data_IF_905022452247
#
_entry.id   IF_905022452247
#
_cell.length_a   1.000
_cell.length_b   1.000
_cell.length_c   1.000
_cell.angle_alpha   90.00
_cell.angle_beta   90.00
_cell.angle_gamma   90.00
#
_symmetry.space_group_name_H-M   'P 1'
#
loop_
_entity.id
_entity.type
_entity.pdbx_description
1 polymer ?
#
# COMPACT_ATOMS: atom_id res chain seq x y z
N UNK A 1 16.80 15.61 -27.30
CA UNK A 1 17.35 16.01 -28.89
C UNK A 1 17.89 14.85 -29.68
N UNK A 2 17.85 13.69 -29.29
CA UNK A 2 18.25 12.24 -30.22
C UNK A 2 16.75 11.99 -30.97
N UNK A 3 15.70 11.76 -29.80
CA UNK A 3 14.31 11.38 -30.38
C UNK A 3 13.56 12.61 -31.53
N UNK A 4 14.45 13.71 -31.45
CA UNK A 4 13.47 15.26 -31.92
C UNK A 4 13.86 14.83 -33.51
N UNK A 5 15.60 14.61 -33.23
CA UNK A 5 15.91 14.67 -34.79
C UNK A 5 15.39 12.96 -35.44
N UNK A 6 15.15 12.10 -34.82
CA UNK A 6 14.93 10.98 -35.84
C UNK A 6 13.78 11.47 -35.88
N UNK A 7 12.67 11.50 -35.66
CA UNK A 7 11.41 11.73 -36.03
C UNK A 7 11.46 13.35 -37.32
N UNK A 8 12.69 14.42 -37.27
CA UNK A 8 12.41 15.00 -38.05
C UNK A 8 11.33 16.10 -37.67
N UNK A 9 11.90 16.55 -36.45
CA UNK A 9 10.67 17.51 -35.49
C UNK A 9 11.90 18.76 -35.39
N UNK A 10 11.20 20.20 -35.37
CA UNK A 10 11.48 21.35 -35.43
C UNK A 10 12.43 21.68 -34.01
N UNK A 11 13.83 21.75 -33.33
CA UNK A 11 13.88 21.91 -32.11
C UNK A 11 13.24 23.53 -31.74
N UNK A 12 13.16 24.38 -32.81
CA UNK A 12 12.36 25.49 -32.48
C UNK A 12 10.95 25.65 -32.10
N UNK A 13 10.15 24.71 -32.62
CA UNK A 13 8.69 24.25 -32.99
C UNK A 13 7.87 23.57 -32.09
N UNK A 14 8.59 22.68 -31.69
CA UNK A 14 8.64 21.35 -30.86
C UNK A 14 8.30 21.59 -29.56
N UNK A 15 7.12 20.87 -29.17
CA UNK A 15 6.66 20.13 -28.04
C UNK A 15 7.60 19.92 -26.67
N UNK A 16 8.11 20.47 -25.60
CA UNK A 16 8.51 19.73 -24.81
C UNK A 16 8.00 20.39 -23.36
N UNK A 17 8.04 19.11 -22.61
CA UNK A 17 6.77 19.12 -21.22
C UNK A 17 8.29 19.30 -20.31
N UNK A 18 8.68 19.71 -19.16
CA UNK A 18 9.13 19.14 -18.14
C UNK A 18 8.41 18.76 -16.96
N UNK A 19 8.58 18.39 -15.94
CA UNK A 19 7.91 18.16 -14.89
C UNK A 19 6.80 19.29 -14.35
N UNK A 20 7.19 19.93 -14.27
CA UNK A 20 6.40 21.28 -13.84
C UNK A 20 4.56 21.29 -14.74
N UNK A 21 4.58 20.32 -15.72
CA UNK A 21 3.28 20.23 -16.42
C UNK A 21 2.29 18.59 -15.67
N UNK A 22 2.88 18.23 -15.06
CA UNK A 22 2.52 17.07 -14.17
C UNK A 22 1.11 17.55 -13.60
N UNK A 23 -0.31 17.44 -13.69
CA UNK A 23 -1.34 18.33 -13.27
C UNK A 23 -1.49 18.07 -12.10
N UNK A 24 -0.99 16.94 -11.50
CA UNK A 24 -0.80 16.60 -9.97
C UNK A 24 0.35 16.67 -9.92
N UNK A 25 1.70 17.59 -8.97
CA UNK A 25 2.89 17.44 -8.73
C UNK A 25 3.03 16.58 -8.22
N UNK A 26 4.29 15.98 -8.23
CA UNK A 26 4.35 14.34 -7.68
C UNK A 26 6.24 14.42 -6.16
N UNK A 27 5.60 14.52 -5.63
CA UNK A 27 6.93 14.25 -4.56
C UNK A 27 7.57 12.65 -4.55
N UNK A 28 8.63 12.94 -4.72
CA UNK A 28 9.65 11.44 -4.97
C UNK A 28 10.29 11.70 -3.44
N UNK A 29 10.69 10.13 -3.38
CA UNK A 29 11.45 9.88 -2.39
C UNK A 29 12.42 8.59 -2.65
N UNK A 30 13.62 8.59 -2.57
CA UNK A 30 14.27 7.72 -2.70
C UNK A 30 14.99 6.86 -1.41
N UNK A 31 14.84 5.27 -1.12
CA UNK A 31 15.33 5.04 -0.30
C UNK A 31 16.06 3.97 -1.08
N UNK A 32 17.64 3.66 -0.84
CA UNK A 32 18.59 3.04 -0.66
C UNK A 32 18.32 1.92 0.21
N UNK A 33 18.30 0.31 0.14
CA UNK A 33 19.01 -0.45 1.05
C UNK A 33 20.09 -0.83 0.63
N UNK A 34 21.45 -0.98 1.80
CA UNK A 34 22.78 -1.25 1.61
C UNK A 34 22.40 -2.92 2.23
N UNK A 35 21.96 -3.39 3.04
CA UNK A 35 22.13 -5.27 3.01
C UNK A 35 22.59 -5.45 2.13
N UNK A 36 23.28 -6.69 2.84
CA UNK A 36 23.84 -7.52 1.56
C UNK A 36 23.47 -8.84 1.43
N UNK A 37 22.55 -9.14 2.94
CA UNK A 37 21.55 -10.37 2.58
C UNK A 37 20.75 -10.44 2.16
N UNK A 38 20.33 -11.22 1.38
CA UNK A 38 18.92 -11.05 0.71
C UNK A 38 18.06 -11.29 1.52
N UNK A 39 17.86 -12.49 2.58
CA UNK A 39 16.57 -12.61 3.58
C UNK A 39 16.78 -11.16 4.11
N UNK A 40 17.56 -10.99 4.68
CA UNK A 40 17.58 -9.28 5.69
C UNK A 40 17.04 -8.39 5.31
N UNK A 41 18.00 -8.00 3.48
CA UNK A 41 17.40 -7.14 2.86
C UNK A 41 15.86 -7.35 2.50
N UNK A 42 15.16 -8.43 2.56
CA UNK A 42 13.51 -7.99 2.19
C UNK A 42 12.89 -7.99 3.59
N UNK A 43 13.32 -8.15 4.58
CA UNK A 43 12.51 -8.23 6.05
C UNK A 43 12.77 -6.62 6.28
N UNK A 44 14.20 -5.99 5.94
CA UNK A 44 14.09 -4.55 6.10
C UNK A 44 13.35 -3.54 5.02
N UNK A 45 13.11 -4.49 3.85
CA UNK A 45 12.54 -3.60 2.84
C UNK A 45 10.77 -3.56 3.03
N UNK A 46 10.35 -4.56 3.70
CA UNK A 46 9.29 -4.95 4.28
C UNK A 46 8.67 -4.07 4.79
N UNK A 47 9.20 -3.79 6.03
CA UNK A 47 9.62 -3.06 6.99
C UNK A 47 9.37 -1.34 7.02
N UNK A 48 10.26 -1.37 6.04
CA UNK A 48 10.24 0.47 5.50
C UNK A 48 9.13 0.28 4.71
N UNK A 49 8.52 -0.35 4.16
CA UNK A 49 7.39 -0.14 3.14
C UNK A 49 6.23 0.16 4.15
N UNK A 50 5.96 -0.85 5.44
CA UNK A 50 5.05 -1.13 6.56
C UNK A 50 4.88 0.87 6.74
N UNK A 51 6.19 1.04 7.45
CA UNK A 51 6.15 2.10 7.91
C UNK A 51 5.69 3.85 6.98
N UNK A 52 6.34 3.46 5.64
CA UNK A 52 5.43 4.78 4.53
C UNK A 52 3.92 4.50 4.28
N UNK A 53 3.71 3.43 4.33
CA UNK A 53 2.39 3.05 4.57
C UNK A 53 1.71 3.92 5.44
N UNK A 54 1.76 3.38 6.62
CA UNK A 54 1.42 3.98 7.83
C UNK A 54 1.36 5.78 7.63
N UNK A 55 2.49 6.23 6.96
CA UNK A 55 2.92 7.66 7.56
C UNK A 55 1.59 8.50 6.46
N UNK A 56 1.55 7.60 5.11
CA UNK A 56 0.61 8.07 4.36
C UNK A 56 -1.04 7.75 4.52
N UNK A 57 -1.08 6.47 5.32
CA UNK A 57 -2.46 6.37 5.61
C UNK A 57 -3.17 7.43 6.70
N UNK A 58 -1.80 7.86 8.34
CA UNK A 58 -2.31 8.92 9.36
C UNK A 58 -2.06 10.39 8.17
N UNK A 59 -2.03 10.57 7.00
CA UNK A 59 -1.97 11.22 6.55
C UNK A 59 -3.28 12.03 5.59
N UNK A 60 -4.73 10.44 5.40
CA UNK A 60 -5.57 10.61 4.88
C UNK A 60 -5.76 9.62 3.39
N UNK A 61 -4.09 9.47 3.24
CA UNK A 61 -3.90 9.26 1.76
C UNK A 61 -4.19 7.52 1.69
N UNK A 62 -4.70 6.61 0.72
CA UNK A 62 -4.32 5.60 0.13
C UNK A 62 -3.08 5.00 -0.27
N UNK A 63 -2.75 4.26 -0.49
CA UNK A 63 -1.37 3.70 -1.21
C UNK A 63 -1.78 2.17 -1.62
N UNK A 64 -0.77 2.79 -2.43
CA UNK A 64 -0.40 1.14 -4.02
C UNK A 64 0.98 0.91 -3.77
N UNK A 65 1.22 -0.26 -3.43
CA UNK A 65 2.41 -1.08 -2.97
C UNK A 65 2.63 -2.09 -4.96
N UNK A 66 3.64 -0.95 -5.12
CA UNK A 66 4.26 -2.47 -6.83
C UNK A 66 5.08 -3.27 -6.34
N UNK A 67 4.89 -4.10 -6.71
CA UNK A 67 6.02 -5.48 -6.48
C UNK A 67 6.11 -6.00 -7.88
N UNK A 68 7.45 -6.97 -7.74
CA UNK A 68 8.01 -7.73 -8.81
C UNK A 68 7.08 -8.71 -9.81
N UNK A 69 6.13 -9.41 -9.31
CA UNK A 69 5.57 -10.60 -9.69
C UNK A 69 3.90 -10.61 -8.67
N UNK A 70 3.31 -11.42 -9.73
CA UNK A 70 1.88 -11.90 -9.12
C UNK A 70 1.99 -12.62 -7.79
N UNK A 71 3.16 -13.76 -7.57
CA UNK A 71 3.43 -14.42 -6.39
C UNK A 71 3.69 -13.53 -4.99
N UNK A 72 4.66 -12.63 -5.84
CA UNK A 72 5.43 -11.56 -4.51
C UNK A 72 3.92 -10.48 -4.21
N UNK A 73 2.72 -9.87 -4.87
CA UNK A 73 1.78 -9.43 -4.53
C UNK A 73 1.09 -10.02 -2.95
N UNK A 74 0.86 -11.02 -3.14
CA UNK A 74 0.32 -11.96 -1.90
C UNK A 74 1.24 -12.19 -0.97
N UNK A 75 2.42 -12.29 -1.36
CA UNK A 75 3.36 -12.57 0.10
C UNK A 75 3.88 -11.17 0.72
N UNK A 76 3.65 -10.17 0.08
CA UNK A 76 4.25 -8.82 0.49
C UNK A 76 2.93 -8.21 1.36
N UNK A 77 1.52 -8.59 0.77
CA UNK A 77 0.05 -8.23 1.61
C UNK A 77 0.23 -9.37 2.61
N UNK A 78 0.22 -10.19 2.76
CA UNK A 78 0.80 -10.81 4.27
C UNK A 78 1.58 -10.90 5.02
N UNK A 79 2.83 -10.37 4.16
CA UNK A 79 3.99 -9.73 5.52
C UNK A 79 3.68 -8.73 6.43
N UNK A 80 2.28 -7.33 5.14
CA UNK A 80 2.21 -6.53 6.17
C UNK A 80 1.13 -6.46 6.92
N UNK A 81 0.44 -7.76 6.53
CA UNK A 81 -0.65 -7.45 7.55
C UNK A 81 -0.09 -8.32 9.15
N UNK A 82 0.85 -9.06 8.97
CA UNK A 82 1.54 -9.83 10.29
C UNK A 82 2.49 -9.28 10.47
N UNK A 83 2.86 -7.97 10.02
CA UNK A 83 3.66 -6.98 10.33
C UNK A 83 2.84 -5.88 11.08
N UNK A 84 1.35 -5.41 10.97
CA UNK A 84 0.44 -4.96 11.66
C UNK A 84 0.22 -5.28 12.61
N UNK A 85 -0.25 -6.59 12.78
CA UNK A 85 -0.30 -7.67 14.10
C UNK A 85 0.72 -7.66 15.23
N UNK A 86 1.92 -7.80 14.64
CA UNK A 86 2.99 -7.61 15.55
C UNK A 86 2.85 -6.42 16.48
N UNK A 87 3.04 -5.16 15.20
CA UNK A 87 3.01 -3.65 15.87
C UNK A 87 1.81 -3.82 16.89
N UNK A 88 0.57 -4.10 16.66
CA UNK A 88 -0.40 -4.14 17.61
C UNK A 88 0.03 -5.19 19.02
N UNK A 89 0.57 -6.34 19.17
CA UNK A 89 0.97 -7.45 20.05
C UNK A 89 2.03 -6.73 20.88
N UNK A 90 2.92 -6.27 20.39
CA UNK A 90 4.26 -5.33 20.60
C UNK A 90 3.47 -3.86 22.02
N UNK A 91 2.59 -3.22 20.90
CA UNK A 91 1.46 -1.93 21.51
C UNK A 91 1.13 -2.80 23.35
N UNK A 92 0.41 -4.01 22.42
CA UNK A 92 -0.41 -4.64 24.05
C UNK A 92 0.71 -4.78 25.24
N UNK A 93 1.70 -5.51 24.89
CA UNK A 93 2.97 -5.62 25.68
C UNK A 93 3.48 -4.51 26.92
N UNK A 94 3.53 -3.56 25.92
CA UNK A 94 4.42 -2.45 25.86
C UNK A 94 3.44 -1.57 27.57
N UNK A 95 2.18 -1.76 27.07
CA UNK A 95 1.11 -1.39 28.07
C UNK A 95 1.70 -2.05 28.82
N UNK A 96 1.99 -3.00 29.39
CA UNK A 96 1.97 -3.69 30.74
C UNK A 96 3.67 -3.13 31.34
N UNK A 97 4.68 -3.01 30.45
CA UNK A 97 6.20 -2.40 31.33
C UNK A 97 6.32 -1.32 31.67
N UNK A 98 5.15 -0.55 31.82
CA UNK A 98 5.93 0.95 31.99
C UNK A 98 4.23 1.57 32.91
N UNK A 99 4.38 1.74 33.95
CA UNK A 99 4.06 2.81 35.00
C UNK A 99 4.39 4.23 35.09
N UNK A 100 5.12 4.59 34.07
CA UNK A 100 5.34 5.95 32.92
C UNK A 100 4.68 6.35 32.14
N UNK A 101 3.47 6.55 32.06
CA UNK A 101 2.64 7.07 31.66
C UNK A 101 3.46 8.27 31.03
N UNK A 102 3.06 8.80 29.93
CA UNK A 102 3.51 10.44 29.12
C UNK A 102 2.91 10.48 27.74
N UNK A 103 3.34 9.28 27.15
CA UNK A 103 2.98 9.15 26.17
C UNK A 103 1.31 7.86 25.55
N UNK A 104 0.33 7.93 26.01
CA UNK A 104 -0.80 7.32 25.74
C UNK A 104 -1.63 7.43 24.31
N UNK A 105 -1.51 8.66 24.20
CA UNK A 105 -2.65 9.29 23.00
C UNK A 105 -2.46 8.75 21.71
N UNK A 106 -1.06 8.70 21.43
CA UNK A 106 -0.65 8.88 20.08
C UNK A 106 -0.34 6.75 19.64
N UNK A 107 -1.08 6.35 20.24
CA UNK A 107 0.32 4.93 20.23
C UNK A 107 -1.08 3.90 19.87
N UNK A 108 -2.86 4.18 20.23
CA UNK A 108 -3.97 3.26 19.48
C UNK A 108 -4.28 3.36 18.27
N UNK A 109 -4.08 4.48 17.62
CA UNK A 109 -4.47 5.25 16.22
C UNK A 109 -4.31 4.32 15.16
N UNK A 110 -2.95 3.49 14.96
CA UNK A 110 -2.43 3.30 13.93
C UNK A 110 -3.20 1.28 13.62
N UNK A 111 -3.84 1.02 14.82
CA UNK A 111 -5.10 -0.22 14.59
C UNK A 111 -6.02 0.13 13.36
N UNK A 112 -6.21 1.46 14.02
CA UNK A 112 -7.68 1.50 13.09
C UNK A 112 -7.40 2.57 11.60
N UNK A 113 -6.02 3.06 11.69
CA UNK A 113 -5.81 3.45 10.22
C UNK A 113 -6.01 2.50 8.80
N UNK A 114 -6.06 1.32 9.06
CA UNK A 114 -6.39 -0.05 8.06
C UNK A 114 -7.88 -0.36 8.04
N UNK A 115 -8.48 0.11 8.37
CA UNK A 115 -9.83 -0.51 8.51
C UNK A 115 -10.29 0.73 7.06
N UNK A 116 -11.71 -0.36 7.07
CA UNK A 116 -12.34 0.62 5.71
C UNK A 116 -13.96 0.05 6.02
N UNK A 117 -14.42 -0.42 7.21
CA UNK A 117 -15.82 -1.19 8.08
C UNK A 117 -16.62 0.61 7.95
N UNK A 118 -16.09 1.55 8.39
CA UNK A 118 -17.06 3.01 8.26
C UNK A 118 -17.24 3.19 7.08
N UNK A 119 -16.76 2.44 5.64
CA UNK A 119 -17.22 3.13 4.52
C UNK A 119 -19.10 2.25 4.55
N UNK A 120 -19.84 3.60 3.65
CA UNK A 120 -21.38 3.37 3.96
C UNK A 120 -22.00 2.04 2.62
N UNK A 121 -20.52 1.63 2.04
CA UNK A 121 -20.83 0.89 1.04
C UNK A 121 -20.49 -0.84 1.53
N UNK A 122 -19.71 -0.64 2.78
CA UNK A 122 -18.69 -1.75 3.14
C UNK A 122 -19.64 -2.92 3.84
N UNK A 123 -20.79 -3.27 3.91
CA UNK A 123 -21.50 -4.19 4.13
C UNK A 123 -21.79 -4.63 2.46
N UNK A 124 -22.45 -4.09 1.23
CA UNK A 124 -22.67 -4.38 -0.04
C UNK A 124 -21.22 -5.14 -0.67
N UNK A 125 -19.75 -4.54 -0.52
CA UNK A 125 -18.70 -4.61 -1.05
C UNK A 125 -18.19 -5.97 -0.02
N UNK A 126 -18.58 -6.08 1.16
CA UNK A 126 -18.42 -7.10 1.75
C UNK A 126 -18.67 -8.84 0.98
N UNK A 127 -20.35 -8.42 0.77
CA UNK A 127 -21.22 -9.78 0.47
C UNK A 127 -20.62 -9.66 -1.37
N UNK A 128 -20.08 -9.17 -1.83
CA UNK A 128 -19.19 -9.44 -3.01
C UNK A 128 -17.96 -10.07 -2.85
N UNK A 129 -16.86 -9.27 -2.27
CA UNK A 129 -16.14 -10.25 -2.01
C UNK A 129 -15.68 -11.46 -1.23
N UNK A 130 -17.30 -11.60 -0.07
CA UNK A 130 -17.13 -13.24 0.13
C UNK A 130 -17.78 -14.21 -1.20
N UNK A 131 -18.11 -13.63 -2.34
CA UNK A 131 -18.53 -14.46 -3.47
C UNK A 131 -17.20 -15.16 -3.66
N UNK A 132 -15.85 -14.37 -3.97
CA UNK A 132 -14.82 -14.54 -4.35
C UNK A 132 -14.29 -16.55 -4.45
N UNK A 133 -13.68 -16.55 -4.70
CA UNK A 133 -12.83 -18.24 -4.89
C UNK A 133 -10.92 -17.58 -4.13
N UNK A 134 -11.14 -16.56 -4.81
CA UNK A 134 -9.52 -16.07 -4.09
C UNK A 134 -9.48 -16.10 -3.01
N UNK A 135 -8.97 -16.86 -2.17
CA UNK A 135 -9.17 -16.80 -0.53
C UNK A 135 -7.84 -15.38 -0.23
N UNK A 136 -6.52 -14.66 -1.25
CA UNK A 136 -6.15 -13.63 -1.00
C UNK A 136 -6.84 -12.36 -0.71
N UNK A 137 -8.22 -12.37 -1.85
CA UNK A 137 -9.07 -11.31 -2.08
C UNK A 137 -9.68 -11.42 -0.56
N UNK A 138 -10.16 -12.16 -0.38
CA UNK A 138 -11.03 -12.33 1.21
C UNK A 138 -10.82 -12.10 2.10
N UNK A 139 -9.43 -12.30 2.60
CA UNK A 139 -9.02 -12.43 4.17
C UNK A 139 -7.90 -11.38 4.06
N UNK A 140 -7.64 -10.66 3.09
CA UNK A 140 -7.15 -9.18 3.25
C UNK A 140 -7.94 -8.25 3.32
N UNK A 141 -9.10 -8.14 2.52
CA UNK A 141 -9.89 -7.44 2.28
C UNK A 141 -10.50 -6.80 4.02
N UNK A 142 -10.59 -7.70 4.79
CA UNK A 142 -11.00 -7.45 6.15
C UNK A 142 -10.18 -6.65 7.06
N UNK A 143 -8.85 -6.95 6.69
CA UNK A 143 -7.73 -6.20 6.63
C UNK A 143 -7.44 -5.10 6.49
N UNK A 144 -8.54 -4.09 5.36
CA UNK A 144 -7.97 -3.16 4.56
C UNK A 144 -7.26 -3.16 3.67
N UNK A 145 -6.69 -4.84 3.19
CA UNK A 145 -5.77 -4.58 2.15
C UNK A 145 -6.28 -5.41 0.28
N UNK A 146 -5.63 -5.43 -0.54
CA UNK A 146 -6.14 -5.94 -1.61
C UNK A 146 -4.93 -6.45 -2.40
N UNK A 147 -4.74 -7.24 -3.09
CA UNK A 147 -4.18 -7.85 -4.21
C UNK A 147 -4.49 -7.52 -5.59
N UNK A 148 -3.81 -7.14 -6.47
CA UNK A 148 -4.02 -6.87 -7.62
C UNK A 148 -2.86 -7.36 -8.55
N UNK A 149 -3.44 -8.25 -9.46
CA UNK A 149 -2.39 -8.99 -10.39
C UNK A 149 -3.17 -9.96 -11.85
N UNK A 150 -2.69 -9.85 -12.85
CA UNK A 150 -3.17 -10.39 -14.02
C UNK A 150 -3.61 -11.88 -14.32
N UNK A 151 -3.03 -12.36 -12.88
CA UNK A 151 -3.98 -14.07 -13.16
C UNK A 151 -4.67 -14.25 -12.13
N UNK A 152 -5.44 -13.39 -11.50
CA UNK A 152 -6.76 -13.38 -10.74
C UNK A 152 -8.19 -13.38 -11.95
N UNK A 153 -8.75 -14.09 -11.32
CA UNK A 153 -9.91 -13.64 -12.48
C UNK A 153 -10.31 -12.24 -12.60
N UNK A 154 -11.09 -12.29 -13.61
CA UNK A 154 -11.52 -10.41 -14.28
C UNK A 154 -12.32 -9.90 -13.13
N UNK A 155 -13.26 -10.85 -12.73
CA UNK A 155 -14.12 -10.77 -12.02
C UNK A 155 -13.71 -10.15 -10.67
N UNK A 156 -12.91 -10.91 -9.62
CA UNK A 156 -12.11 -10.13 -8.27
C UNK A 156 -11.08 -9.67 -8.48
N UNK A 157 -10.50 -9.14 -10.13
CA UNK A 157 -9.69 -7.53 -10.31
C UNK A 157 -10.36 -6.53 -10.10
N UNK A 158 -11.94 -6.34 -10.86
CA UNK A 158 -12.62 -5.26 -10.65
C UNK A 158 -13.53 -5.48 -9.24
N UNK A 159 -13.50 -6.95 -8.60
CA UNK A 159 -14.27 -6.45 -6.91
C UNK A 159 -13.05 -5.86 -6.09
N UNK A 160 -11.90 -5.86 -6.23
CA UNK A 160 -10.51 -5.83 -5.70
C UNK A 160 -10.06 -4.27 -5.87
N UNK A 161 -10.16 -3.79 -6.97
CA UNK A 161 -10.00 -2.23 -7.06
C UNK A 161 -11.16 -1.26 -6.44
N UNK A 162 -12.50 -1.97 -6.95
CA UNK A 162 -13.56 -1.13 -6.15
C UNK A 162 -13.71 -1.07 -4.74
N UNK A 163 -13.45 -2.26 -3.93
CA UNK A 163 -13.33 -2.62 -2.46
C UNK A 163 -12.20 -1.74 -1.44
N UNK A 164 -10.69 -1.63 -2.02
CA UNK A 164 -9.70 -1.10 -1.64
C UNK A 164 -9.33 0.07 -1.96
N UNK A 165 -9.94 0.58 -3.39
CA UNK A 165 -9.76 2.01 -3.70
C UNK A 165 -10.66 2.99 -4.17
N UNK A 166 -11.99 2.14 -4.18
CA UNK A 166 -13.69 2.76 -3.87
C UNK A 166 -13.55 3.73 -2.35
N UNK A 167 -13.12 2.90 -1.45
CA UNK A 167 -13.96 3.29 0.02
C UNK A 167 -13.19 4.26 0.79
N UNK A 168 -12.28 5.29 0.45
CA UNK A 168 -10.97 5.48 0.97
C UNK A 168 -11.24 7.33 0.69
#
# INVERSE_FOLDING_TARGET
>A
MEASQFLRVSPETGLFFDSSYCPVPLAQQYIGISEQNFAARNDLLNEICYKKIVDSLRQGHQTIVFVHSRKDTAKTAWKLKKKKIQAQVLQQFDVWRSVYMLNLHRRNEDLELFRNDEHPQFALIKKEVMKSRNKDLVELFESGAGVHHAGMLRADRGTCLHSNFGMG
#
